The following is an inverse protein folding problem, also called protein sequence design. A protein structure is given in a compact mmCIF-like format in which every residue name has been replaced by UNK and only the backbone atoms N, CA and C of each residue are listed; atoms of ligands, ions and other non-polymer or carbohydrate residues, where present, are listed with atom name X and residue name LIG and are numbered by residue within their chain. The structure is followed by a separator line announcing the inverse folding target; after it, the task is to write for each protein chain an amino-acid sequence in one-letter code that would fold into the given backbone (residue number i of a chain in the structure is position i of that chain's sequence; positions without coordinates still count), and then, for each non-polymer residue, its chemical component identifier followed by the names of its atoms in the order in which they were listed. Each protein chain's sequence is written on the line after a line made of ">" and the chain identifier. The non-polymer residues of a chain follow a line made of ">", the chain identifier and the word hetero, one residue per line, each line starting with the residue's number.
data_IF_547171931793
#
_entry.id   IF_547171931793
#
_cell.length_a   1.000
_cell.length_b   1.000
_cell.length_c   1.000
_cell.angle_alpha   90.00
_cell.angle_beta   90.00
_cell.angle_gamma   90.00
#
_symmetry.space_group_name_H-M   'P 1'
#
loop_
_entity.id
_entity.type
_entity.pdbx_description
1 polymer ?
#
# COMPACT_ATOMS: atom_id res chain seq x y z
N UNK A 1 6.80 16.10 13.79
CA UNK A 1 6.33 17.43 14.14
C UNK A 1 4.60 16.88 12.83
N UNK A 2 5.02 16.53 12.04
CA UNK A 2 4.06 16.59 10.78
C UNK A 2 3.29 15.51 10.78
N UNK A 3 3.50 14.65 11.46
CA UNK A 3 2.80 13.17 11.28
C UNK A 3 1.97 13.09 13.02
N UNK A 4 1.91 14.20 13.49
CA UNK A 4 1.32 14.38 14.51
C UNK A 4 0.54 15.38 14.15
N UNK A 5 0.77 16.68 13.85
CA UNK A 5 -0.28 17.29 13.42
C UNK A 5 -1.29 17.16 12.44
N UNK A 6 -0.67 15.50 11.41
CA UNK A 6 -1.71 14.62 10.71
C UNK A 6 -2.67 13.88 11.43
N UNK A 7 -1.78 13.28 12.37
CA UNK A 7 -2.55 12.59 13.14
C UNK A 7 -4.05 13.36 14.24
N UNK A 8 -3.75 14.60 14.47
CA UNK A 8 -4.63 15.95 15.04
C UNK A 8 -5.46 16.45 14.37
N UNK A 9 -5.35 15.78 13.15
CA UNK A 9 -6.56 16.34 11.85
C UNK A 9 -6.21 17.36 11.34
N UNK A 10 -5.16 18.05 11.68
CA UNK A 10 -4.28 19.10 11.09
C UNK A 10 -3.86 18.71 9.61
N UNK A 11 -4.37 18.89 8.59
CA UNK A 11 -4.02 18.42 7.44
C UNK A 11 -3.05 19.53 6.45
N UNK A 12 -3.74 20.89 6.54
CA UNK A 12 -3.03 21.83 5.98
C UNK A 12 -1.69 22.23 6.46
N UNK A 13 -1.45 22.36 7.49
CA UNK A 13 0.02 22.32 8.58
C UNK A 13 0.54 21.44 8.14
N UNK A 14 0.17 19.92 8.53
CA UNK A 14 1.14 18.81 8.22
C UNK A 14 2.19 19.00 6.84
N UNK A 15 1.03 19.12 5.11
CA UNK A 15 1.25 19.27 4.25
C UNK A 15 2.33 20.09 3.83
N UNK A 16 2.10 21.44 4.89
CA UNK A 16 3.22 22.58 4.78
C UNK A 16 4.28 22.21 4.72
N UNK A 17 4.99 20.94 6.11
CA UNK A 17 5.83 20.76 6.88
C UNK A 17 6.45 19.59 5.98
N UNK A 18 5.31 19.03 5.34
CA UNK A 18 5.82 17.67 4.23
C UNK A 18 6.53 18.08 3.21
N UNK A 19 6.05 19.07 2.49
CA UNK A 19 6.42 20.16 0.97
C UNK A 19 7.63 21.02 1.69
N UNK A 20 8.03 21.07 2.88
CA UNK A 20 9.82 21.39 3.14
C UNK A 20 10.22 21.03 3.36
N UNK A 21 9.90 19.94 3.97
CA UNK A 21 11.07 18.58 4.26
C UNK A 21 11.25 17.84 2.77
N UNK A 22 10.87 17.83 1.90
CA UNK A 22 10.78 17.15 0.24
C UNK A 22 11.78 18.24 -0.11
N UNK A 23 11.98 19.50 0.00
CA UNK A 23 12.65 20.88 -0.51
C UNK A 23 13.74 20.23 0.54
N UNK A 24 14.37 19.66 1.42
CA UNK A 24 15.39 20.06 2.18
C UNK A 24 15.71 18.52 2.16
N UNK A 25 15.11 17.59 1.69
CA UNK A 25 15.57 15.63 1.60
C UNK A 25 14.59 15.42 0.52
N UNK A 26 14.95 15.76 -0.81
CA UNK A 26 14.49 15.25 -1.79
C UNK A 26 14.44 13.59 -2.39
N UNK A 27 15.21 13.16 -1.86
CA UNK A 27 14.95 11.85 -1.90
C UNK A 27 15.19 10.82 -0.59
N UNK A 28 14.60 11.48 0.23
CA UNK A 28 13.95 10.70 1.01
C UNK A 28 12.87 10.29 0.99
N UNK A 29 12.58 8.25 0.72
CA UNK A 29 10.82 8.15 -0.09
C UNK A 29 10.24 7.85 1.25
N UNK A 30 10.55 8.75 2.82
CA UNK A 30 9.50 8.30 3.84
C UNK A 30 8.46 9.77 3.88
N UNK A 31 8.82 10.75 3.23
CA UNK A 31 8.39 11.62 3.03
C UNK A 31 7.53 11.66 2.15
N UNK A 32 7.85 10.91 0.74
CA UNK A 32 6.53 10.80 -0.02
C UNK A 32 5.59 9.80 0.19
N UNK A 33 6.09 8.64 0.40
CA UNK A 33 4.83 7.82 1.75
C UNK A 33 4.12 8.81 2.50
N UNK A 34 4.66 9.57 3.19
CA UNK A 34 3.64 10.27 3.87
C UNK A 34 2.76 11.08 3.59
N UNK A 35 3.03 11.98 2.25
CA UNK A 35 2.42 12.69 1.70
C UNK A 35 1.43 11.74 0.86
N UNK A 36 1.78 10.48 0.19
CA UNK A 36 0.78 9.61 -0.59
C UNK A 36 -0.35 9.07 0.81
N UNK A 37 -0.24 9.07 1.81
CA UNK A 37 -0.83 8.68 3.41
C UNK A 37 -1.67 9.67 3.16
N UNK A 38 -2.05 11.03 3.63
CA UNK A 38 -2.36 12.55 3.18
C UNK A 38 -3.48 12.38 2.52
N UNK A 39 -3.31 11.70 0.76
CA UNK A 39 -3.73 12.16 -0.23
C UNK A 39 -4.75 11.03 0.11
N UNK A 40 -4.26 10.00 0.57
CA UNK A 40 -5.18 8.82 0.17
C UNK A 40 -6.57 8.75 1.06
N UNK A 41 -6.01 8.97 2.95
CA UNK A 41 -7.10 9.95 3.47
C UNK A 41 -8.20 10.65 2.77
N UNK A 42 -7.57 11.53 2.32
CA UNK A 42 -8.79 12.51 1.53
C UNK A 42 -9.35 11.94 0.35
N UNK A 43 -9.17 11.09 -0.38
CA UNK A 43 -9.60 9.66 -1.30
C UNK A 43 -8.77 10.68 -3.01
N UNK A 44 -8.15 11.68 -2.74
CA UNK A 44 -6.99 11.70 -3.77
C UNK A 44 -6.18 10.50 -4.67
N UNK A 45 -6.76 10.07 -5.04
CA UNK A 45 -5.99 8.50 -5.42
C UNK A 45 -5.03 8.69 -6.41
N UNK A 46 -5.45 9.74 -7.46
CA UNK A 46 -4.28 10.00 -8.18
C UNK A 46 -2.88 10.86 -7.59
N UNK A 47 -3.11 11.65 -6.98
CA UNK A 47 -1.42 12.73 -5.98
C UNK A 47 -1.14 11.11 -5.56
N UNK A 48 -2.30 10.41 -4.75
CA UNK A 48 -2.11 9.54 -3.36
C UNK A 48 -0.81 8.01 -4.54
N UNK A 49 -0.99 7.68 -5.41
CA UNK A 49 -0.60 7.09 -6.47
C UNK A 49 0.55 8.09 -7.01
N UNK A 50 0.79 8.92 -7.59
CA UNK A 50 2.23 9.63 -7.68
C UNK A 50 3.17 9.77 -6.59
N UNK A 51 2.78 10.13 -5.60
CA UNK A 51 3.80 9.86 -4.39
C UNK A 51 4.00 9.13 -3.95
N UNK A 52 2.95 7.71 -4.22
CA UNK A 52 3.63 6.39 -3.42
C UNK A 52 4.62 5.45 -4.37
N UNK A 53 4.30 5.81 -5.76
CA UNK A 53 5.52 5.56 -7.10
C UNK A 53 6.18 6.16 -6.80
N UNK A 54 6.83 7.32 -6.52
CA UNK A 54 7.89 8.15 -5.52
C UNK A 54 8.97 7.30 -4.99
N UNK A 55 7.70 7.17 -3.55
CA UNK A 55 8.07 6.81 -2.50
C UNK A 55 9.04 5.03 -2.82
N UNK A 56 8.07 4.31 -3.58
CA UNK A 56 8.73 3.10 -3.98
C UNK A 56 9.81 2.85 -4.95
N UNK A 57 9.89 4.34 -6.23
CA UNK A 57 11.00 3.95 -6.71
C UNK A 57 12.32 4.22 -6.26
N UNK A 58 12.04 5.31 -5.10
CA UNK A 58 13.50 5.97 -4.54
C UNK A 58 13.98 4.76 -3.12
N UNK A 59 13.24 3.83 -3.04
CA UNK A 59 13.21 2.77 -1.95
C UNK A 59 12.05 1.61 -2.47
N UNK A 60 12.28 0.96 -3.32
CA UNK A 60 11.26 -0.29 -3.63
C UNK A 60 11.25 -0.96 -2.55
N UNK A 61 12.05 -1.41 -1.10
CA UNK A 61 11.92 -2.24 -0.42
C UNK A 61 10.63 -1.67 0.69
N UNK A 62 9.87 -0.54 0.51
CA UNK A 62 8.73 0.20 1.01
C UNK A 62 7.60 -0.79 0.81
N UNK A 63 7.47 -2.27 1.65
CA UNK A 63 6.34 -3.00 1.68
C UNK A 63 4.79 -2.35 2.39
N UNK A 64 4.69 -1.47 3.18
CA UNK A 64 3.48 -1.12 3.09
C UNK A 64 2.57 -0.19 2.18
N UNK A 65 3.86 0.41 1.54
CA UNK A 65 3.66 1.77 0.94
C UNK A 65 3.19 0.73 -0.39
N UNK A 66 3.70 -0.15 -0.96
CA UNK A 66 3.66 -0.96 -2.38
C UNK A 66 1.98 -1.49 -2.04
N UNK A 67 2.15 -2.12 -0.45
CA UNK A 67 0.29 -2.81 -0.35
C UNK A 67 -0.33 -1.10 -0.45
N UNK A 68 -0.17 -0.36 -0.01
CA UNK A 68 -0.78 1.21 -0.24
C UNK A 68 -1.21 1.02 -1.60
N UNK A 69 -0.40 0.89 -3.04
CA UNK A 69 -0.67 1.28 -3.79
C UNK A 69 -1.67 0.26 -4.58
N UNK A 70 -1.71 -1.09 -4.16
CA UNK A 70 -2.03 -2.60 -4.41
C UNK A 70 -3.40 -2.47 -4.13
N UNK A 71 -3.64 -1.90 -2.76
CA UNK A 71 -5.15 -1.48 -2.02
C UNK A 71 -6.23 -0.30 -3.08
N UNK A 72 -5.25 0.66 -3.21
CA UNK A 72 -5.59 1.75 -4.58
C UNK A 72 -6.08 1.18 -5.75
N UNK A 73 -5.13 0.46 -6.28
CA UNK A 73 -5.62 -0.17 -7.85
C UNK A 73 -6.62 -1.34 -7.80
N UNK A 74 -6.78 -1.78 -6.55
CA UNK A 74 -8.03 -2.77 -6.46
C UNK A 74 -9.28 -1.90 -6.48
N UNK A 75 -8.65 -0.86 -5.63
CA UNK A 75 -10.57 0.13 -5.45
C UNK A 75 -10.84 0.61 -6.82
N UNK A 76 -9.30 1.20 -7.62
CA UNK A 76 -9.76 1.78 -9.02
C UNK A 76 -10.18 0.53 -10.06
N UNK A 77 -10.51 -0.81 -9.51
CA UNK A 77 -10.67 -2.25 -10.63
C UNK A 77 -9.35 -2.18 -11.86
N UNK A 78 -8.22 -1.95 -11.24
CA UNK A 78 -7.00 -1.84 -11.94
C UNK A 78 -6.53 -3.62 -11.18
N UNK A 79 -6.94 -4.25 -12.09
CA UNK A 79 -6.72 -5.65 -11.38
C UNK A 79 -5.59 -6.34 -11.33
N UNK A 80 -4.63 -6.07 -12.40
CA UNK A 80 -3.51 -6.22 -12.79
C UNK A 80 -1.87 -5.37 -12.16
N UNK A 81 -2.65 -4.42 -12.18
CA UNK A 81 -1.59 -3.58 -10.88
C UNK A 81 -1.49 -3.89 -9.87
N UNK A 82 -2.81 -4.10 -8.89
CA UNK A 82 -3.21 -4.70 -7.35
C UNK A 82 -2.38 -5.98 -7.32
N UNK A 83 -2.84 -7.00 -8.34
CA UNK A 83 -2.17 -8.47 -8.32
C UNK A 83 -0.11 -8.17 -8.62
N UNK A 84 0.30 -7.25 -9.36
CA UNK A 84 1.26 -7.12 -9.13
C UNK A 84 2.23 -6.28 -7.87
N UNK A 85 1.93 -5.64 -7.50
CA UNK A 85 1.73 -4.89 -5.78
C UNK A 85 1.80 -6.28 -4.62
N UNK A 86 0.94 -6.81 -4.81
CA UNK A 86 0.58 -7.95 -3.46
C UNK A 86 1.53 -9.02 -3.74
N UNK A 87 1.92 -9.37 -5.15
CA UNK A 87 3.07 -10.46 -5.30
C UNK A 87 3.92 -9.73 -5.07
N UNK A 88 4.56 -8.38 -5.34
CA UNK A 88 5.83 -7.71 -4.99
C UNK A 88 5.79 -7.86 -3.29
N UNK A 89 4.74 -7.63 -2.49
CA UNK A 89 5.10 -7.80 -0.60
C UNK A 89 4.97 -9.11 -0.44
N UNK A 90 4.46 -9.77 -1.15
CA UNK A 90 4.46 -11.47 -0.83
C UNK A 90 5.63 -12.54 -1.29
N UNK A 91 6.57 -11.58 -1.89
CA UNK A 91 7.66 -11.74 -2.19
C UNK A 91 8.94 -12.01 -1.29
N UNK A 92 8.59 -10.93 -0.43
CA UNK A 92 9.75 -10.14 0.42
C UNK A 92 8.46 -10.83 2.09
N UNK A 93 7.58 -10.88 2.50
CA UNK A 93 7.20 -11.27 3.51
C UNK A 93 5.62 -12.23 3.01
N UNK A 94 6.16 -13.46 2.44
CA UNK A 94 5.42 -14.53 2.33
C UNK A 94 4.29 -15.17 3.37
N UNK A 95 4.68 -14.33 4.74
CA UNK A 95 3.60 -15.31 5.99
C UNK A 95 2.22 -14.18 6.01
N UNK A 96 2.16 -13.10 4.81
CA UNK A 96 1.00 -11.83 5.44
C UNK A 96 -0.20 -11.98 4.81
N UNK A 97 -0.97 -13.48 5.82
CA UNK A 97 -2.30 -14.04 5.30
C UNK A 97 -3.16 -12.72 4.61
N UNK A 98 -2.88 -11.30 5.13
CA UNK A 98 -4.03 -10.35 4.64
C UNK A 98 -3.91 -10.22 3.54
N UNK A 99 -2.34 -9.94 2.88
CA UNK A 99 -2.15 -9.70 1.85
C UNK A 99 -2.64 -10.95 0.56
N UNK A 100 -2.29 -12.24 1.11
CA UNK A 100 -3.04 -13.49 0.34
C UNK A 100 -4.43 -13.42 0.26
N UNK A 101 -5.12 -12.87 1.31
CA UNK A 101 -6.48 -12.63 0.58
C UNK A 101 -7.06 -11.74 -0.09
N UNK A 102 -6.10 -10.22 0.29
CA UNK A 102 -6.11 -8.76 -0.46
C UNK A 102 -6.18 -9.68 -2.62
N UNK A 103 -4.37 -10.65 -2.06
CA UNK A 103 -4.89 -11.24 -3.56
C UNK A 103 -6.01 -11.64 -4.36
N UNK A 104 -6.50 -12.79 -3.77
CA UNK A 104 -7.79 -13.30 -3.73
C UNK A 104 -8.74 -12.82 -4.28
N UNK A 105 -8.89 -11.50 -3.73
CA UNK A 105 -10.12 -10.73 -4.01
C UNK A 105 -9.96 -10.38 -5.13
N UNK A 106 -8.70 -9.64 -6.00
CA UNK A 106 -8.71 -8.99 -6.95
C UNK A 106 -8.56 -10.35 -7.87
N UNK A 107 -8.01 -11.61 -7.94
CA UNK A 107 -8.11 -12.50 -8.91
C UNK A 107 -9.49 -12.90 -8.94
N UNK A 108 -10.03 -12.52 -7.69
CA UNK A 108 -11.89 -13.65 -7.89
C UNK A 108 -12.17 -12.26 -9.16
N UNK A 109 -12.41 -11.09 -8.78
CA UNK A 109 -12.79 -9.80 -9.58
C UNK A 109 -12.24 -9.93 -10.96
N UNK A 110 -10.85 -10.17 -11.33
CA UNK A 110 -10.21 -10.51 -12.32
C UNK A 110 -11.01 -11.80 -13.26
N UNK A 111 -11.65 -12.67 -12.88
CA UNK A 111 -12.16 -13.93 -13.37
C UNK A 111 -11.30 -15.34 -13.07
N UNK A 112 -9.95 -15.19 -12.40
CA UNK A 112 -9.43 -16.17 -12.49
C UNK A 112 -9.50 -16.55 -10.93
N UNK A 113 -10.54 -17.22 -11.18
CA UNK A 113 -11.03 -18.40 -10.21
C UNK A 113 -10.48 -19.07 -9.41
N UNK A 114 -9.73 -20.09 -10.21
CA UNK A 114 -8.44 -21.00 -9.87
C UNK A 114 -7.23 -20.32 -8.98
N UNK A 115 -6.87 -19.89 -9.43
CA UNK A 115 -5.99 -18.44 -8.65
C UNK A 115 -6.45 -18.21 -7.64
N UNK A 116 -7.80 -17.33 -7.77
CA UNK A 116 -8.34 -16.81 -6.40
C UNK A 116 -8.48 -17.80 -5.26
N UNK A 117 -8.99 -18.93 -5.54
CA UNK A 117 -8.91 -20.25 -4.44
C UNK A 117 -7.50 -20.69 -3.66
N UNK A 118 -6.68 -20.88 -4.62
CA UNK A 118 -5.40 -20.89 -4.07
C UNK A 118 -4.66 -19.29 -3.38
N UNK A 119 -4.92 -18.13 -4.01
CA UNK A 119 -4.60 -17.27 -2.81
C UNK A 119 -5.47 -17.11 -1.26
N UNK A 120 -6.37 -17.58 -1.42
CA UNK A 120 -7.29 -18.17 -0.62
C UNK A 120 -7.43 -18.91 0.79
N UNK A 121 -6.80 -20.05 0.56
CA UNK A 121 -6.49 -21.22 0.79
C UNK A 121 -4.76 -20.67 1.76
N UNK A 122 -3.83 -20.33 1.06
CA UNK A 122 -2.82 -19.75 1.58
C UNK A 122 -3.16 -18.78 2.71
N UNK A 123 -3.86 -17.41 2.59
CA UNK A 123 -4.70 -17.02 3.68
C UNK A 123 -4.93 -18.01 4.58
N UNK A 124 -5.76 -18.74 4.71
CA UNK A 124 -6.42 -19.56 5.56
C UNK A 124 -5.59 -20.34 6.42
N UNK A 125 -4.84 -20.83 5.89
CA UNK A 125 -3.31 -21.49 6.50
C UNK A 125 -2.69 -20.67 7.12
N UNK A 126 -2.20 -19.74 6.55
CA UNK A 126 -1.34 -18.99 7.37
C UNK A 126 -1.92 -18.06 8.49
N UNK A 127 -2.96 -17.75 8.51
CA UNK A 127 -3.96 -16.94 9.52
C UNK A 127 -4.28 -18.18 11.09
N UNK A 128 -4.70 -19.23 10.09
CA UNK A 128 -4.55 -20.56 11.43
C UNK A 128 -3.17 -20.11 12.16
N UNK A 129 -2.46 -20.76 11.52
CA UNK A 129 -0.74 -20.75 11.99
C UNK A 129 -0.18 -20.01 12.87
N UNK A 130 -0.68 -18.30 12.35
CA UNK A 130 -0.66 -17.41 13.50
C UNK A 130 -1.46 -17.19 14.64
N UNK A 131 -2.30 -17.81 14.78
CA UNK A 131 -3.30 -17.84 15.81
C UNK A 131 -2.78 -18.96 16.68
N UNK A 132 -2.45 -19.99 16.78
CA UNK A 132 -1.67 -20.74 17.59
C UNK A 132 -0.45 -20.64 18.26
N UNK A 133 0.46 -19.64 18.25
CA UNK A 133 1.39 -19.24 19.07
C UNK A 133 1.27 -17.99 19.98
#
# INVERSE_FOLDING_TARGET
>A
MARALYHQGEIAPALAVYEQLRKLQPEDPDIYGLLGDIYAEQEQWDAAIEYYQTAVQLNPKLTSVQEALGDIWSRQGQCQKAIACYQQVLERSPELWEVHHKLGDVLWQQGELEAAVGAYQQAAELFITSALI
#
